data_IF_167450981540
#
_entry.id   IF_167450981540
#
_cell.length_a   1.000
_cell.length_b   1.000
_cell.length_c   1.000
_cell.angle_alpha   90.00
_cell.angle_beta   90.00
_cell.angle_gamma   90.00
#
_symmetry.space_group_name_H-M   'P 1'
#
loop_
_entity.id
_entity.type
_entity.pdbx_description
1 polymer ?
#
# COMPACT_ATOMS: atom_id res chain seq x y z
N UNK A 1 17.61 9.75 5.56
CA UNK A 1 16.92 8.39 5.71
C UNK A 1 15.74 8.43 4.70
N UNK A 2 15.87 7.42 4.05
CA UNK A 2 14.72 7.09 2.84
C UNK A 2 13.34 7.07 3.04
N UNK A 3 12.18 7.36 2.49
CA UNK A 3 10.98 7.36 2.83
C UNK A 3 10.62 6.12 2.18
N UNK A 4 9.44 5.42 3.30
CA UNK A 4 8.74 4.01 2.97
C UNK A 4 7.70 4.12 2.53
N UNK A 5 7.26 3.46 1.33
CA UNK A 5 6.26 3.23 0.87
C UNK A 5 5.45 1.81 1.62
N UNK A 6 4.48 2.09 2.32
CA UNK A 6 4.02 0.85 3.20
C UNK A 6 2.77 0.88 3.01
N UNK A 7 2.77 -0.43 1.96
CA UNK A 7 1.65 -1.37 1.30
C UNK A 7 0.81 -2.38 2.69
N UNK A 8 -0.35 -1.21 3.39
CA UNK A 8 -1.31 -2.09 4.21
C UNK A 8 -2.41 -3.10 4.10
N UNK A 9 -2.40 -3.99 4.83
CA UNK A 9 -3.54 -5.33 4.39
C UNK A 9 -4.04 -5.37 5.83
N UNK A 10 -4.54 -6.27 6.25
CA UNK A 10 -5.37 -6.13 7.34
C UNK A 10 -4.24 -6.67 8.32
N UNK A 11 -4.73 -6.74 9.81
CA UNK A 11 -3.73 -6.83 11.30
C UNK A 11 -3.40 -5.88 11.79
N UNK A 12 -2.22 -5.99 13.03
CA UNK A 12 -1.67 -5.26 13.81
C UNK A 12 -0.47 -4.81 13.10
N UNK A 13 0.18 -5.28 12.26
CA UNK A 13 1.30 -5.28 11.82
C UNK A 13 1.27 -3.72 11.39
N UNK A 14 0.93 -3.33 10.00
CA UNK A 14 1.20 -2.23 9.65
C UNK A 14 0.92 -1.01 10.17
N UNK A 15 -0.16 -1.15 11.54
CA UNK A 15 -0.38 -0.70 12.70
C UNK A 15 1.09 0.08 13.48
N UNK A 16 1.78 -1.42 13.88
CA UNK A 16 3.30 -1.17 14.35
C UNK A 16 4.28 -0.49 13.71
N UNK A 17 4.17 -0.58 12.18
CA UNK A 17 5.38 -0.30 11.22
C UNK A 17 5.17 0.88 11.36
N UNK A 18 3.58 1.44 10.88
CA UNK A 18 3.62 2.75 10.87
C UNK A 18 3.91 3.87 12.16
N UNK A 19 3.80 3.25 13.18
CA UNK A 19 3.78 3.95 14.80
C UNK A 19 5.39 4.23 14.69
N UNK A 20 6.15 2.73 14.67
CA UNK A 20 7.41 2.38 14.79
C UNK A 20 8.46 3.98 13.26
N UNK A 21 7.87 4.48 12.68
CA UNK A 21 8.21 5.35 11.49
C UNK A 21 8.29 6.39 12.31
N UNK A 22 7.05 6.85 12.69
CA UNK A 22 6.91 8.24 13.18
C UNK A 22 7.42 8.48 14.45
N UNK A 23 7.58 7.47 15.45
CA UNK A 23 8.88 7.51 16.50
C UNK A 23 9.99 7.39 16.22
N UNK A 24 10.79 7.20 15.01
CA UNK A 24 12.02 7.17 14.64
C UNK A 24 12.30 8.21 13.87
N UNK A 25 10.83 9.39 13.39
CA UNK A 25 11.27 10.65 12.21
C UNK A 25 11.46 9.93 11.17
N UNK A 26 11.36 8.60 10.95
CA UNK A 26 11.52 8.20 9.63
C UNK A 26 9.88 8.93 8.49
N UNK A 27 10.70 9.58 7.26
CA UNK A 27 9.40 9.50 6.52
C UNK A 27 8.13 8.46 5.91
N UNK A 28 7.41 8.47 6.16
CA UNK A 28 5.54 7.01 5.52
C UNK A 28 5.30 7.56 4.74
N UNK A 29 4.75 6.55 3.81
CA UNK A 29 3.44 7.23 3.03
C UNK A 29 2.73 5.44 3.05
N UNK A 30 1.69 6.02 3.16
CA UNK A 30 0.99 4.31 3.61
C UNK A 30 -0.16 4.58 2.47
N UNK A 31 0.24 2.96 1.44
CA UNK A 31 -1.08 2.40 0.05
C UNK A 31 -1.81 1.89 1.54
N UNK A 32 -3.28 2.17 1.59
CA UNK A 32 -4.39 1.50 2.50
C UNK A 32 -5.07 0.63 1.40
N UNK A 33 -4.97 -1.36 1.47
CA UNK A 33 -5.69 -1.90 0.67
C UNK A 33 -7.23 -1.40 1.09
N UNK A 34 -7.88 -1.12 0.44
CA UNK A 34 -9.30 -1.09 0.56
C UNK A 34 -10.27 -2.64 0.92
N UNK A 35 -10.99 -2.28 2.07
CA UNK A 35 -10.97 -3.85 2.52
C UNK A 35 -10.27 -4.58 3.48
N UNK A 36 -9.19 -4.27 3.23
CA UNK A 36 -8.28 -4.64 4.25
C UNK A 36 -7.39 -3.93 5.70
N UNK A 37 -7.30 -2.54 4.84
CA UNK A 37 -6.24 -1.74 5.95
C UNK A 37 -7.55 -1.46 7.32
N UNK A 38 -6.61 -0.93 8.02
CA UNK A 38 -7.26 -0.76 9.37
C UNK A 38 -7.61 0.87 9.73
N UNK A 39 -8.92 1.35 9.62
CA UNK A 39 -9.23 2.66 10.10
C UNK A 39 -8.00 3.45 11.00
N UNK A 40 -7.69 2.87 11.69
CA UNK A 40 -6.25 3.69 12.62
C UNK A 40 -5.48 4.44 11.33
N UNK A 41 -5.45 3.50 10.19
CA UNK A 41 -3.92 4.28 9.74
C UNK A 41 -4.29 5.80 8.74
N UNK A 42 -5.94 5.74 8.62
CA UNK A 42 -6.30 7.35 8.38
C UNK A 42 -5.29 8.44 8.67
N UNK A 43 -4.88 8.09 9.64
CA UNK A 43 -4.32 9.08 10.02
C UNK A 43 -2.82 9.96 9.35
N UNK A 44 -2.27 8.41 8.65
CA UNK A 44 -1.16 8.41 7.80
C UNK A 44 -0.85 9.43 6.88
N UNK A 45 -0.08 9.71 6.24
CA UNK A 45 -0.05 10.44 4.59
C UNK A 45 -0.50 9.25 4.08
N UNK A 46 -0.86 9.33 2.75
CA UNK A 46 -1.14 7.91 1.72
C UNK A 46 -2.52 8.30 0.58
N UNK A 47 -2.54 6.82 0.28
CA UNK A 47 -3.52 6.73 -0.19
C UNK A 47 -4.47 5.93 -0.15
N UNK A 48 -5.38 5.54 -0.67
CA UNK A 48 -6.91 4.45 -0.53
C UNK A 48 -6.64 3.48 -2.06
N UNK A 49 -5.91 2.51 -2.29
CA UNK A 49 -6.30 2.01 -3.23
C UNK A 49 -6.52 0.67 -2.92
N UNK A 50 -7.41 0.02 -4.01
CA UNK A 50 -7.75 -1.38 -4.67
C UNK A 50 -7.11 -2.20 -4.31
N UNK A 51 -6.56 -3.32 -4.91
CA UNK A 51 -6.32 -4.57 -4.82
C UNK A 51 -5.73 -4.37 -6.80
N UNK A 52 -6.86 -4.14 -7.23
CA UNK A 52 -6.97 -4.00 -8.83
C UNK A 52 -6.12 -2.86 -8.92
N UNK A 53 -6.00 -2.04 -8.85
CA UNK A 53 -5.33 -0.35 -9.01
C UNK A 53 -4.00 -0.32 -8.89
N UNK A 54 -3.35 -1.18 -9.28
CA UNK A 54 -1.37 -0.94 -9.45
C UNK A 54 -0.67 -0.13 -9.42
N UNK A 55 -1.51 0.70 -10.61
CA UNK A 55 -0.85 1.95 -11.47
C UNK A 55 -1.11 3.26 -10.64
N UNK A 56 -2.50 2.82 -10.07
CA UNK A 56 -2.67 4.02 -8.60
C UNK A 56 -1.47 3.70 -7.47
N UNK A 57 -1.23 2.61 -7.08
CA UNK A 57 -0.05 2.13 -5.90
C UNK A 57 1.11 2.83 -6.69
N UNK A 58 1.63 2.38 -7.54
CA UNK A 58 2.52 2.70 -8.08
C UNK A 58 3.14 4.16 -8.33
N UNK A 59 1.78 4.63 -9.27
CA UNK A 59 2.08 6.29 -9.35
C UNK A 59 1.71 7.34 -7.90
N UNK A 60 1.13 6.39 -6.85
CA UNK A 60 1.34 7.44 -5.40
C UNK A 60 2.49 7.42 -4.45
N UNK A 61 2.93 5.76 -4.84
CA UNK A 61 4.65 5.75 -4.01
C UNK A 61 5.97 6.54 -4.82
N UNK A 62 5.27 6.84 -6.46
CA UNK A 62 6.55 7.63 -7.16
C UNK A 62 6.53 8.99 -7.34
N UNK A 63 5.17 9.54 -6.67
CA UNK A 63 5.10 11.14 -6.53
C UNK A 63 5.84 11.27 -5.21
N UNK A 64 5.22 10.21 -4.36
CA UNK A 64 5.44 10.81 -3.26
C UNK A 64 7.20 10.46 -2.79
N UNK A 65 7.62 10.27 -3.26
CA UNK A 65 9.00 9.94 -3.37
C UNK A 65 9.36 9.12 -2.36
N UNK A 66 8.94 7.44 -2.19
CA UNK A 66 9.05 6.73 -1.69
C UNK A 66 10.19 5.49 -2.74
N UNK A 67 11.36 5.00 -1.97
CA UNK A 67 12.34 4.82 -2.72
C UNK A 67 12.76 3.05 -1.93
N UNK A 68 11.73 3.03 -0.84
CA UNK A 68 11.73 1.73 -0.49
C UNK A 68 10.04 1.45 -0.30
N UNK A 69 9.89 -0.19 -0.57
CA UNK A 69 8.53 -0.61 0.06
C UNK A 69 8.65 -1.62 0.67
N UNK A 70 7.78 -1.73 1.45
CA UNK A 70 7.36 -2.57 2.93
C UNK A 70 6.16 -2.86 2.80
N UNK A 71 5.58 -4.26 1.86
CA UNK A 71 4.33 -5.05 2.39
C UNK A 71 4.16 -5.57 4.15
N UNK A 72 2.96 -4.84 4.21
CA UNK A 72 2.82 -5.46 6.06
C UNK A 72 1.32 -5.99 6.02
N UNK A 73 0.77 -6.83 6.22
CA UNK A 73 -0.77 -7.12 6.93
C UNK A 73 -1.14 -8.37 5.76
N UNK A 74 -2.30 -8.84 6.59
CA UNK A 74 -2.82 -10.29 5.92
C UNK A 74 -3.59 -10.05 4.46
N UNK A 75 -3.26 -9.95 3.29
CA UNK A 75 -4.24 -9.98 2.32
C UNK A 75 -4.92 -10.88 1.28
N UNK A 76 -6.10 -11.38 1.48
CA UNK A 76 -6.67 -12.53 0.84
C UNK A 76 -6.87 -12.47 -1.06
N UNK A 77 -5.76 -12.86 -1.36
CA UNK A 77 -5.84 -13.30 -2.87
C UNK A 77 -7.29 -13.41 -3.54
N UNK A 78 -7.23 -12.16 -3.96
CA UNK A 78 -8.80 -11.67 -4.65
C UNK A 78 -8.53 -12.72 -5.75
N UNK A 79 -9.60 -12.99 -6.39
CA UNK A 79 -9.81 -13.83 -7.79
C UNK A 79 -9.41 -12.57 -9.06
N UNK A 80 -8.01 -13.13 -9.69
CA UNK A 80 -7.64 -12.67 -10.26
C UNK A 80 -7.98 -12.17 -11.71
N UNK A 81 -9.10 -13.27 -12.06
CA UNK A 81 -9.70 -13.13 -13.04
C UNK A 81 -10.96 -12.21 -12.66
N UNK A 82 -11.23 -11.64 -11.67
CA UNK A 82 -12.27 -10.41 -11.26
C UNK A 82 -11.57 -9.69 -11.33
N UNK A 83 -10.44 -9.07 -10.98
CA UNK A 83 -10.10 -7.79 -11.13
C UNK A 83 -9.59 -7.30 -12.63
N UNK A 84 -10.15 -5.64 -12.16
CA UNK A 84 -10.01 -5.35 -13.85
C UNK A 84 -8.88 -4.67 -13.61
N UNK A 85 -7.58 -4.74 -13.84
CA UNK A 85 -6.67 -3.96 -13.58
C UNK A 85 -6.40 -2.68 -14.47
N UNK A 86 -6.07 -1.77 -13.94
CA UNK A 86 -5.66 -0.34 -15.11
C UNK A 86 -5.06 -0.69 -15.94
N UNK A 87 -4.62 0.46 -16.36
CA UNK A 87 -4.00 0.27 -18.28
C UNK A 87 -2.54 -0.53 -17.79
N UNK A 88 -1.99 -0.22 -16.54
CA UNK A 88 -0.45 -0.79 -16.25
C UNK A 88 -0.91 -2.20 -15.68
N UNK A 89 -1.54 -2.36 -15.29
CA UNK A 89 -1.93 -3.62 -14.22
C UNK A 89 -2.24 -5.16 -15.19
N UNK A 90 -3.01 -4.33 -16.41
CA UNK A 90 -3.34 -5.34 -17.83
C UNK A 90 -1.58 -6.01 -17.97
N UNK A 91 -0.76 -5.26 -18.28
CA UNK A 91 0.56 -5.41 -18.89
C UNK A 91 1.23 -6.50 -17.85
N UNK A 92 0.94 -6.67 -16.94
CA UNK A 92 2.04 -7.49 -15.59
C UNK A 92 0.68 -9.05 -15.18
N UNK A 93 -0.03 -8.94 -16.11
CA UNK A 93 -1.01 -10.42 -16.70
C UNK A 93 -0.04 -11.76 -16.96
N UNK A 94 0.06 -12.50 -16.21
CA UNK A 94 0.75 -13.53 -16.57
C UNK A 94 -0.19 -14.23 -17.94
N UNK A 95 -0.05 -14.40 -19.38
CA UNK A 95 -0.80 -15.44 -20.33
C UNK A 95 -1.06 -16.26 -20.09
#
# INVERSE_FOLDING_TARGET
MNKLGLIAGGGALPVSVAARCEAEGRPVFLVRLAGFADPHLARYPGIDAGMAEIGKVLSGLKKAGCSAVCFAGTVNRPDFKTLKPDLKGATLLPG
#
